data_IF_847447663049
#
_entry.id   IF_847447663049
#
_cell.length_a   1.000
_cell.length_b   1.000
_cell.length_c   1.000
_cell.angle_alpha   90.00
_cell.angle_beta   90.00
_cell.angle_gamma   90.00
#
_symmetry.space_group_name_H-M   'P 1'
#
loop_
_entity.id
_entity.type
_entity.pdbx_description
1 polymer ?
#
# COMPACT_ATOMS: atom_id res chain seq x y z
N UNK A 1 -17.56 17.26 -6.19
CA UNK A 1 -16.49 16.59 -7.04
C UNK A 1 -15.16 17.16 -6.60
N UNK A 2 -14.23 18.11 -7.09
CA UNK A 2 -13.06 18.60 -7.21
C UNK A 2 -12.88 19.00 -5.48
N UNK A 3 -13.66 19.21 -5.08
CA UNK A 3 -13.00 19.62 -3.00
C UNK A 3 -13.12 17.87 -2.34
N UNK A 4 -13.92 17.60 -2.92
CA UNK A 4 -13.54 15.72 -2.39
C UNK A 4 -12.35 15.11 -2.87
N UNK A 5 -12.05 15.28 -4.22
CA UNK A 5 -10.70 15.16 -5.07
C UNK A 5 -9.47 15.42 -3.76
N UNK A 6 -9.38 16.94 -3.82
CA UNK A 6 -8.09 17.97 -2.97
C UNK A 6 -8.11 17.22 -1.48
N UNK A 7 -9.30 17.14 -1.08
CA UNK A 7 -9.31 16.01 0.60
C UNK A 7 -9.05 15.21 0.61
N UNK A 8 -9.31 14.51 -0.23
CA UNK A 8 -9.22 12.87 -0.15
C UNK A 8 -7.57 12.51 -1.02
N UNK A 9 -6.62 13.03 -1.39
CA UNK A 9 -5.14 13.21 -1.82
C UNK A 9 -4.67 14.27 -0.51
N UNK A 10 -5.35 15.00 -0.31
CA UNK A 10 -4.21 16.09 1.27
C UNK A 10 -4.61 14.72 2.43
N UNK A 11 -5.47 13.77 3.12
CA UNK A 11 -5.65 13.11 3.28
C UNK A 11 -5.01 11.48 3.00
N UNK A 12 -4.51 11.13 2.23
CA UNK A 12 -3.68 10.30 1.04
C UNK A 12 -2.19 10.81 1.96
N UNK A 13 -1.79 11.71 1.25
CA UNK A 13 -0.66 12.28 2.19
C UNK A 13 -0.69 12.12 3.96
N UNK A 14 -1.37 13.06 4.83
CA UNK A 14 -1.21 12.96 5.95
C UNK A 14 -0.92 11.09 6.22
N UNK A 15 -2.09 10.75 5.78
CA UNK A 15 -2.52 9.13 6.74
C UNK A 15 -0.76 8.50 6.16
N UNK A 16 -0.24 8.32 4.92
CA UNK A 16 0.87 8.17 4.48
C UNK A 16 2.18 8.56 5.41
N UNK A 17 2.53 9.51 5.44
CA UNK A 17 3.16 10.23 6.64
C UNK A 17 3.23 10.09 7.94
N UNK A 18 2.05 9.64 8.61
CA UNK A 18 1.86 9.14 9.89
C UNK A 18 2.01 7.56 9.90
N UNK A 19 1.68 6.60 8.86
CA UNK A 19 1.81 5.67 9.19
C UNK A 19 3.44 5.11 8.48
N UNK A 20 4.16 6.18 7.63
CA UNK A 20 5.65 5.74 7.38
C UNK A 20 6.30 6.30 8.76
N UNK A 21 5.83 6.92 9.47
CA UNK A 21 6.49 7.89 10.96
C UNK A 21 6.31 6.53 12.24
N UNK A 22 5.22 5.77 11.81
CA UNK A 22 4.52 4.98 13.19
C UNK A 22 5.51 3.72 13.02
N UNK A 23 5.13 3.86 11.38
CA UNK A 23 5.60 2.16 10.93
C UNK A 23 7.75 2.00 11.10
N UNK A 24 8.25 3.25 11.09
CA UNK A 24 9.78 3.10 11.06
C UNK A 24 9.99 2.83 13.18
N UNK A 25 9.24 3.78 13.54
CA UNK A 25 9.82 4.08 15.18
C UNK A 25 9.08 2.36 15.39
N UNK A 26 7.99 2.01 14.98
CA UNK A 26 7.22 0.51 16.06
C UNK A 26 8.06 -0.50 15.12
N UNK A 27 8.57 -0.45 13.76
CA UNK A 27 9.14 -1.99 13.55
C UNK A 27 9.70 -2.83 14.56
N UNK A 28 10.71 -2.74 14.56
CA UNK A 28 11.39 -3.63 16.17
C UNK A 28 10.46 -4.45 17.02
N UNK A 29 9.71 -3.37 17.88
CA UNK A 29 8.33 -3.60 18.80
C UNK A 29 7.81 -4.75 18.25
N UNK A 30 7.28 -4.61 16.83
CA UNK A 30 6.26 -5.40 16.16
C UNK A 30 6.70 -6.31 15.74
N UNK A 31 8.04 -6.43 15.02
CA UNK A 31 8.57 -7.66 15.05
C UNK A 31 8.70 -8.47 16.34
N UNK A 32 9.56 -7.96 16.82
CA UNK A 32 9.88 -9.14 18.61
C UNK A 32 8.44 -9.32 19.52
N UNK A 33 7.18 -8.85 19.03
CA UNK A 33 6.32 -9.31 19.10
C UNK A 33 5.70 -10.31 18.80
N UNK A 34 6.15 -10.25 17.18
CA UNK A 34 5.48 -11.33 16.56
C UNK A 34 6.64 -13.01 16.53
N UNK A 35 7.22 -12.55 17.66
CA UNK A 35 8.30 -13.62 17.96
C UNK A 35 9.34 -13.85 16.79
N UNK A 36 9.69 -13.19 15.91
CA UNK A 36 11.08 -12.83 14.90
C UNK A 36 12.26 -13.46 15.14
N UNK A 37 12.23 -14.64 15.01
CA UNK A 37 14.13 -14.93 15.38
C UNK A 37 15.24 -13.94 15.65
N UNK A 38 16.12 -14.21 16.24
CA UNK A 38 17.46 -12.85 16.84
C UNK A 38 17.94 -12.79 15.15
N UNK A 39 18.33 -14.02 14.65
CA UNK A 39 19.33 -13.82 13.75
C UNK A 39 18.86 -13.41 12.22
N UNK A 40 17.46 -13.04 11.87
CA UNK A 40 17.09 -12.25 11.20
C UNK A 40 16.38 -10.97 11.40
N UNK A 41 16.00 -10.94 12.87
CA UNK A 41 15.13 -9.27 13.14
C UNK A 41 16.12 -8.42 12.35
N UNK A 42 17.27 -8.00 12.50
CA UNK A 42 17.77 -6.86 12.16
C UNK A 42 17.54 -6.38 10.38
N UNK A 43 17.41 -7.60 9.58
CA UNK A 43 16.95 -7.58 8.22
C UNK A 43 15.71 -7.42 8.27
N UNK A 44 15.16 -8.26 9.10
CA UNK A 44 13.69 -7.73 9.15
C UNK A 44 13.19 -6.60 9.24
N UNK A 45 13.87 -5.74 10.13
CA UNK A 45 13.80 -4.39 10.58
C UNK A 45 14.02 -3.18 8.99
N UNK A 46 14.92 -3.34 8.94
CA UNK A 46 15.32 -2.80 8.15
C UNK A 46 14.91 -2.69 6.64
N UNK A 47 14.31 -4.12 6.39
CA UNK A 47 13.19 -4.39 5.17
C UNK A 47 12.03 -3.01 5.01
N UNK A 48 11.28 -3.43 6.85
CA UNK A 48 10.01 -2.71 7.35
C UNK A 48 10.46 -1.28 7.70
N UNK A 49 11.14 -0.78 7.82
CA UNK A 49 11.77 0.98 7.98
C UNK A 49 11.76 1.36 6.36
N UNK A 50 12.23 0.53 5.96
CA UNK A 50 12.49 1.17 4.12
C UNK A 50 11.21 1.16 3.65
N UNK A 51 10.27 0.05 4.00
CA UNK A 51 8.80 0.14 3.24
C UNK A 51 8.49 0.62 3.49
N UNK A 52 8.12 1.24 4.74
CA UNK A 52 6.93 1.93 5.43
C UNK A 52 7.74 3.53 5.03
N UNK A 53 8.64 3.59 4.32
CA UNK A 53 8.94 4.86 4.22
C UNK A 53 8.22 5.53 2.64
N UNK A 54 8.13 4.10 2.08
CA UNK A 54 7.46 4.27 1.14
C UNK A 54 5.84 4.00 1.06
N UNK A 55 5.13 4.11 2.34
CA UNK A 55 3.68 4.59 2.51
C UNK A 55 3.12 5.76 2.02
N UNK A 56 3.64 6.94 2.04
CA UNK A 56 3.10 8.10 1.75
C UNK A 56 2.92 7.98 -0.07
N UNK A 57 3.88 6.87 -0.49
CA UNK A 57 3.68 6.93 -2.36
C UNK A 57 2.47 5.83 -2.30
N UNK A 58 2.20 4.84 -1.61
CA UNK A 58 0.94 3.90 -1.73
C UNK A 58 -0.23 4.41 -1.54
N UNK A 59 -0.31 5.03 -0.48
CA UNK A 59 -1.85 6.10 -0.19
C UNK A 59 -2.33 6.88 -0.81
N UNK A 60 -1.03 7.80 -1.70
CA UNK A 60 -1.31 8.55 -3.18
C UNK A 60 -1.82 7.62 -4.18
N UNK A 61 -1.25 6.46 -4.30
CA UNK A 61 -1.56 5.62 -5.32
C UNK A 61 -3.11 5.02 -4.91
N UNK A 62 -3.38 4.48 -3.96
CA UNK A 62 -4.29 3.95 -3.60
C UNK A 62 -5.68 4.88 -3.87
N UNK A 63 -5.77 5.83 -3.20
CA UNK A 63 -6.82 7.03 -3.34
C UNK A 63 -7.16 7.62 -4.49
N UNK A 64 -5.73 8.10 -5.69
CA UNK A 64 -5.89 8.59 -6.63
C UNK A 64 -6.38 7.53 -7.75
N UNK A 65 -5.74 5.87 -7.39
CA UNK A 65 -6.35 5.55 -8.52
C UNK A 65 -8.12 5.03 -7.85
N UNK A 66 -8.71 5.34 -6.59
CA UNK A 66 -10.07 4.78 -6.20
C UNK A 66 -10.76 6.08 -6.52
N UNK A 67 -9.98 7.34 -7.25
CA UNK A 67 -11.02 8.49 -7.55
C UNK A 67 -10.87 8.30 -8.86
N UNK A 68 -9.89 7.67 -9.68
CA UNK A 68 -10.45 7.23 -11.07
C UNK A 68 -11.41 6.18 -11.38
N UNK A 69 -11.65 4.99 -10.32
CA UNK A 69 -12.36 4.42 -10.26
C UNK A 69 -13.95 4.65 -10.01
N UNK A 70 -13.83 5.71 -9.66
CA UNK A 70 -15.10 6.37 -8.96
C UNK A 70 -15.71 6.78 -10.28
N UNK A 71 -14.96 7.40 -11.24
CA UNK A 71 -15.36 8.10 -12.31
C UNK A 71 -15.77 6.94 -13.64
N UNK A 72 -15.32 5.57 -12.94
CA UNK A 72 -15.52 4.96 -14.14
C UNK A 72 -14.56 4.41 -14.99
N UNK A 73 -13.32 5.50 -14.80
CA UNK A 73 -11.63 4.58 -15.31
C UNK A 73 -11.14 3.58 -14.62
N UNK A 74 -11.46 2.49 -15.08
CA UNK A 74 -10.86 1.42 -14.36
C UNK A 74 -9.57 1.01 -15.71
N UNK A 75 -9.13 1.13 -16.71
CA UNK A 75 -8.23 0.94 -17.22
C UNK A 75 -6.91 1.68 -17.19
N UNK A 76 -7.01 3.13 -16.59
CA UNK A 76 -6.21 3.73 -16.14
C UNK A 76 -5.53 3.05 -15.04
N UNK A 77 -5.75 3.20 -13.72
CA UNK A 77 -4.68 2.87 -12.75
C UNK A 77 -4.66 1.41 -12.95
N UNK A 78 -5.20 0.35 -13.52
CA UNK A 78 -4.62 -1.16 -13.94
C UNK A 78 -3.26 -0.72 -14.77
N UNK A 79 -3.45 0.33 -15.88
CA UNK A 79 -2.14 0.28 -16.56
C UNK A 79 -1.04 0.82 -15.81
N UNK A 80 -1.39 1.88 -14.61
CA UNK A 80 0.05 2.36 -13.96
C UNK A 80 0.25 1.16 -12.81
N UNK A 81 -0.61 0.50 -12.63
CA UNK A 81 -0.70 -0.81 -11.55
C UNK A 81 0.68 -1.90 -12.62
N UNK A 82 0.44 -1.93 -13.37
CA UNK A 82 1.04 -3.18 -14.72
C UNK A 82 2.57 -2.60 -14.94
N UNK A 83 2.71 -0.97 -15.13
CA UNK A 83 3.94 -0.52 -15.43
C UNK A 83 4.81 -0.73 -13.88
N UNK A 84 4.09 -0.45 -12.86
CA UNK A 84 4.77 -0.14 -11.84
C UNK A 84 5.11 -1.58 -11.35
N UNK A 85 4.28 -2.79 -11.67
CA UNK A 85 4.51 -4.03 -11.18
C UNK A 85 5.77 -4.40 -12.27
N UNK A 86 6.02 -3.97 -13.07
CA UNK A 86 6.99 -4.66 -14.25
C UNK A 86 8.29 -3.98 -13.64
N UNK A 87 8.24 -2.45 -13.48
CA UNK A 87 9.68 -1.89 -13.03
C UNK A 87 10.11 -2.68 -11.64
N UNK A 88 9.19 -3.05 -10.70
CA UNK A 88 9.10 -3.64 -9.43
C UNK A 88 10.06 -4.74 -9.82
N UNK A 89 9.36 -5.62 -10.86
CA UNK A 89 10.30 -6.75 -10.96
C UNK A 89 11.95 -6.67 -11.26
N UNK A 90 12.00 -5.78 -12.29
CA UNK A 90 12.91 -5.53 -13.06
C UNK A 90 14.04 -4.84 -11.75
N UNK A 91 13.50 -3.76 -11.39
CA UNK A 91 14.49 -3.05 -10.19
C UNK A 91 15.00 -4.11 -8.87
N UNK A 92 14.29 -5.09 -8.61
CA UNK A 92 14.46 -6.46 -7.79
C UNK A 92 15.59 -7.23 -8.13
N UNK A 93 15.65 -7.59 -9.49
CA UNK A 93 16.62 -8.04 -10.32
C UNK A 93 17.77 -7.29 -10.36
N UNK A 94 17.77 -6.14 -10.64
CA UNK A 94 19.17 -5.19 -10.71
C UNK A 94 19.67 -4.69 -9.29
N UNK A 95 18.80 -4.97 -8.31
CA UNK A 95 19.26 -4.30 -7.08
C UNK A 95 19.51 -5.42 -6.52
N UNK A 96 19.04 -6.52 -6.06
CA UNK A 96 19.45 -7.72 -5.55
C UNK A 96 20.79 -8.21 -5.82
N UNK A 97 20.25 -8.51 -7.54
CA UNK A 97 21.61 -9.37 -8.27
C UNK A 97 23.30 -8.70 -8.47
N UNK A 98 22.68 -7.22 -9.00
CA UNK A 98 23.98 -6.67 -9.92
C UNK A 98 25.00 -5.86 -8.83
N UNK A 99 23.74 -4.94 -7.47
CA UNK A 99 24.11 -4.39 -6.75
C UNK A 99 24.22 -4.92 -5.78
N UNK A 100 23.86 -6.47 -5.37
CA UNK A 100 24.14 -7.20 -3.99
C UNK A 100 23.13 -6.61 -2.83
N UNK A 101 22.09 -5.80 -2.93
CA UNK A 101 21.78 -4.84 -1.60
C UNK A 101 21.30 -6.03 -0.84
N UNK A 102 20.56 -6.88 -1.01
CA UNK A 102 20.03 -8.00 -0.38
C UNK A 102 18.32 -7.34 -0.29
N UNK A 103 18.00 -7.43 0.84
CA UNK A 103 16.63 -6.95 1.63
C UNK A 103 16.49 -6.12 1.29
N UNK A 104 17.03 -4.84 1.37
CA UNK A 104 17.18 -3.75 1.35
C UNK A 104 16.84 -3.16 0.20
N UNK A 105 17.83 -3.84 -1.40
CA UNK A 105 17.32 -3.61 -2.49
C UNK A 105 15.78 -4.27 -2.81
N UNK A 106 15.14 -5.12 -2.10
CA UNK A 106 13.56 -5.56 -2.29
C UNK A 106 13.14 -4.61 -2.19
N UNK A 107 12.99 -3.92 -0.77
CA UNK A 107 12.64 -2.63 -0.55
C UNK A 107 12.51 -1.39 -1.10
N UNK A 108 13.52 -0.79 -1.91
CA UNK A 108 14.00 -0.05 -2.38
C UNK A 108 13.16 0.29 -3.77
N UNK A 109 13.44 -1.23 -4.58
CA UNK A 109 12.30 -1.41 -5.49
C UNK A 109 10.98 -1.10 -5.60
N UNK A 110 10.86 -1.83 -4.13
CA UNK A 110 9.38 -1.43 -3.77
C UNK A 110 8.82 -0.21 -3.52
N UNK A 111 9.48 0.86 -3.18
CA UNK A 111 9.19 2.49 -2.97
C UNK A 111 9.06 2.89 -4.23
N UNK A 112 10.22 2.59 -5.20
CA UNK A 112 10.60 2.98 -6.39
C UNK A 112 9.15 3.12 -7.52
N UNK A 113 8.81 1.41 -7.45
CA UNK A 113 7.59 1.33 -8.10
C UNK A 113 6.54 1.95 -7.84
N UNK A 114 6.14 2.17 -6.48
CA UNK A 114 5.22 2.77 -5.82
C UNK A 114 5.30 4.33 -6.05
N UNK A 115 6.54 4.62 -6.04
CA UNK A 115 6.48 6.24 -6.36
C UNK A 115 6.30 6.78 -8.00
N UNK A 116 6.54 5.54 -9.10
CA UNK A 116 5.88 5.64 -10.36
C UNK A 116 5.04 5.96 -10.40
N UNK A 117 4.00 4.86 -9.49
CA UNK A 117 2.67 4.63 -9.98
C UNK A 117 1.60 5.73 -9.36
N UNK A 118 2.38 6.33 -8.03
CA UNK A 118 2.14 7.19 -7.65
C UNK A 118 1.72 8.75 -8.66
N UNK A 119 3.10 8.97 -9.65
CA UNK A 119 3.37 9.89 -10.18
C UNK A 119 2.25 9.82 -11.35
N UNK A 120 2.28 8.63 -11.79
CA UNK A 120 1.15 8.66 -13.31
C UNK A 120 -0.06 8.86 -12.39
N UNK A 121 -0.87 8.45 -11.53
CA UNK A 121 -2.12 8.94 -11.15
C UNK A 121 -2.18 10.22 -10.86
N UNK A 122 -0.99 10.59 -9.94
CA UNK A 122 -1.43 12.06 -9.70
C UNK A 122 -0.84 13.20 -11.34
N UNK A 123 -0.23 12.78 -12.07
CA UNK A 123 0.03 13.12 -13.33
C UNK A 123 -1.72 13.26 -14.16
N UNK A 124 -2.15 11.72 -14.01
CA UNK A 124 -3.36 11.46 -15.10
C UNK A 124 -4.32 12.92 -14.31
N UNK A 125 -4.56 12.86 -12.94
CA UNK A 125 -5.59 13.63 -12.22
C UNK A 125 -5.43 14.99 -12.84
N UNK A 126 -4.08 15.18 -12.48
CA UNK A 126 -3.46 16.95 -12.89
C UNK A 126 -3.96 17.09 -14.50
N UNK A 127 -3.87 16.49 -15.57
CA UNK A 127 -3.77 16.72 -16.65
C UNK A 127 -5.69 16.40 -17.17
N UNK A 128 -6.14 15.95 -16.20
CA UNK A 128 -7.22 15.90 -16.67
C UNK A 128 -8.18 16.95 -16.67
N UNK A 129 -9.10 17.31 -17.89
CA UNK A 129 -10.10 18.63 -18.14
C UNK A 129 -11.47 18.36 -17.63
N UNK A 130 -11.31 17.46 -16.56
CA UNK A 130 -13.02 17.15 -15.93
C UNK A 130 -13.20 17.81 -14.60
N UNK A 131 -14.37 17.42 -14.11
CA UNK A 131 -14.71 17.92 -12.74
C UNK A 131 -13.76 17.86 -11.53
N UNK A 132 -13.24 16.62 -11.94
CA UNK A 132 -11.82 15.91 -10.59
C UNK A 132 -10.46 16.13 -10.98
N UNK A 133 -10.41 17.21 -11.71
CA UNK A 133 -9.19 17.73 -12.00
C UNK A 133 -8.50 18.06 -10.65
N UNK A 134 -7.15 17.98 -10.32
CA UNK A 134 -6.63 17.55 -9.18
C UNK A 134 -5.70 19.49 -9.53
N UNK A 135 -5.67 20.21 -8.69
CA UNK A 135 -4.82 21.42 -8.38
C UNK A 135 -4.64 21.75 -6.86
N UNK A 136 -2.77 21.42 -7.07
CA UNK A 136 -1.84 21.13 -5.86
C UNK A 136 -2.29 22.75 -5.08
N UNK A 137 -2.51 23.86 -5.88
CA UNK A 137 -2.44 25.28 -4.86
C UNK A 137 -3.78 24.85 -4.09
N UNK A 138 -5.09 23.81 -4.26
CA UNK A 138 -5.92 23.76 -3.58
C UNK A 138 -5.87 22.80 -2.85
N UNK A 139 -5.05 21.78 -2.38
CA UNK A 139 -5.09 20.90 -0.98
C UNK A 139 -4.86 21.89 -0.34
N UNK A 140 -6.31 20.55 0.46
CA UNK A 140 -6.72 20.89 1.91
C UNK A 140 -7.44 20.00 1.93
N UNK A 141 -8.23 20.06 3.44
CA UNK A 141 -9.16 19.36 4.20
C UNK A 141 -10.76 20.30 4.84
N UNK A 142 -11.49 19.32 3.87
CA UNK A 142 -12.79 20.38 4.22
C UNK A 142 -13.44 19.12 5.15
N UNK A 143 -13.90 19.57 6.18
CA UNK A 143 -14.47 18.69 7.70
C UNK A 143 -15.83 17.68 7.09
N UNK A 144 -16.76 18.16 5.83
CA UNK A 144 -17.56 17.63 5.67
C UNK A 144 -17.44 16.51 4.71
N UNK A 145 -16.54 16.84 4.05
CA UNK A 145 -15.77 15.69 2.96
C UNK A 145 -14.83 14.26 3.80
N UNK A 146 -14.09 14.83 4.80
CA UNK A 146 -13.43 14.21 5.84
C UNK A 146 -14.45 13.21 6.46
N UNK A 147 -15.22 13.82 7.43
CA UNK A 147 -16.55 13.04 7.91
C UNK A 147 -17.22 11.99 7.33
N UNK A 148 -17.15 12.04 5.50
CA UNK A 148 -17.59 11.46 4.83
C UNK A 148 -17.00 10.32 4.67
N UNK A 149 -15.99 10.35 4.00
CA UNK A 149 -14.89 9.64 4.45
C UNK A 149 -14.71 8.46 5.54
N UNK A 150 -14.50 9.24 6.78
CA UNK A 150 -14.48 8.04 8.00
C UNK A 150 -15.90 7.47 8.03
N UNK A 151 -17.28 7.91 7.92
CA UNK A 151 -18.10 7.32 8.17
C UNK A 151 -18.39 6.11 7.30
N UNK A 152 -17.59 6.17 6.23
CA UNK A 152 -17.79 4.79 5.13
C UNK A 152 -17.02 4.21 5.29
N UNK A 153 -15.53 4.73 5.20
CA UNK A 153 -14.31 4.17 5.69
C UNK A 153 -13.66 3.18 6.96
N UNK A 154 -14.27 3.52 7.86
CA UNK A 154 -13.80 3.08 9.67
C UNK A 154 -15.03 1.76 9.45
N UNK A 155 -16.33 1.92 9.16
CA UNK A 155 -17.11 0.79 9.20
C UNK A 155 -16.32 -0.61 8.17
N UNK A 156 -15.85 0.08 6.60
CA UNK A 156 -15.44 -0.92 5.61
C UNK A 156 -13.75 -1.70 6.25
N UNK A 157 -12.84 -0.48 7.00
CA UNK A 157 -11.61 -1.24 8.05
C UNK A 157 -12.27 -2.33 8.71
N UNK A 158 -13.00 -1.81 10.06
CA UNK A 158 -13.67 -2.78 10.77
C UNK A 158 -13.80 -3.82 10.16
N UNK A 159 -14.48 -4.22 9.27
CA UNK A 159 -14.91 -5.13 8.15
C UNK A 159 -13.77 -6.07 7.49
N UNK A 160 -13.07 -5.44 7.37
CA UNK A 160 -11.87 -5.94 6.77
C UNK A 160 -10.69 -6.72 7.65
N UNK A 161 -10.79 -5.88 8.85
CA UNK A 161 -10.12 -6.37 9.81
C UNK A 161 -10.47 -7.72 10.16
N UNK A 162 -11.94 -7.54 10.37
CA UNK A 162 -12.19 -8.99 10.98
C UNK A 162 -11.87 -10.08 9.96
N UNK A 163 -12.82 -9.80 8.65
CA UNK A 163 -11.97 -10.86 7.49
C UNK A 163 -10.90 -11.07 7.88
N UNK A 164 -9.95 -10.39 7.80
CA UNK A 164 -8.70 -10.96 7.95
C UNK A 164 -7.65 -11.44 9.19
N UNK A 165 -8.41 -10.73 10.17
CA UNK A 165 -7.94 -12.23 11.28
C UNK A 165 -8.97 -13.45 11.20
N UNK A 166 -10.49 -13.73 10.64
CA UNK A 166 -10.39 -14.69 10.16
C UNK A 166 -9.65 -15.66 9.70
N UNK A 167 -9.23 -14.96 8.22
CA UNK A 167 -8.56 -16.09 7.65
C UNK A 167 -7.21 -16.28 8.29
N UNK A 168 -6.73 -15.43 9.38
CA UNK A 168 -5.18 -15.59 9.66
C UNK A 168 -5.40 -17.13 11.02
N UNK A 169 -7.14 -17.03 11.28
CA UNK A 169 -7.21 -18.09 12.17
C UNK A 169 -7.27 -19.43 11.55
N UNK A 170 -8.25 -19.23 10.54
CA UNK A 170 -8.18 -20.76 9.53
C UNK A 170 -6.57 -21.21 9.19
N UNK A 171 -5.95 -20.07 8.45
CA UNK A 171 -4.43 -20.59 8.16
C UNK A 171 -4.02 -20.96 9.20
N UNK A 172 -3.98 -20.81 10.89
CA UNK A 172 -3.20 -21.12 11.62
C UNK A 172 -3.94 -22.68 11.83
N UNK A 173 -4.94 -22.41 11.59
CA UNK A 173 -6.11 -23.97 11.93
C UNK A 173 -5.00 -25.11 10.89
N UNK A 174 -5.27 -24.47 9.82
CA UNK A 174 -5.01 -25.50 8.68
C UNK A 174 -3.54 -26.12 8.69
N UNK A 175 -2.99 -25.04 9.49
CA UNK A 175 -1.36 -25.24 9.27
C UNK A 175 -1.21 -26.25 10.46
N UNK A 176 -1.44 -26.22 11.65
CA UNK A 176 -1.91 -27.53 12.70
C UNK A 176 -2.10 -28.99 11.88
N UNK A 177 -2.85 -29.18 10.63
CA UNK A 177 -2.85 -30.38 10.03
C UNK A 177 -1.57 -30.71 9.32
N UNK A 178 -0.62 -29.91 9.31
CA UNK A 178 0.54 -30.41 8.32
C UNK A 178 0.98 -30.20 7.22
N UNK A 179 1.75 -30.27 6.32
CA UNK A 179 2.23 -29.33 5.39
C UNK A 179 1.50 -29.85 3.58
N UNK A 180 0.75 -30.82 3.91
CA UNK A 180 -0.38 -31.24 2.64
C UNK A 180 -1.23 -30.37 2.85
N UNK A 181 -2.12 -30.57 4.06
CA UNK A 181 -3.13 -29.31 3.89
C UNK A 181 -2.88 -28.14 4.04
N UNK A 182 -1.77 -27.35 4.28
CA UNK A 182 -1.24 -25.82 4.07
C UNK A 182 -1.23 -25.96 2.09
N UNK A 183 -0.77 -27.13 1.85
CA UNK A 183 -0.57 -26.62 0.29
C UNK A 183 -2.10 -26.64 -0.21
N UNK A 184 -2.89 -27.65 -0.38
CA UNK A 184 -3.78 -27.67 -0.65
C UNK A 184 -5.26 -26.53 -0.40
N UNK A 185 -5.03 -26.06 0.64
CA UNK A 185 -5.79 -25.05 1.03
C UNK A 185 -5.11 -23.36 0.51
N UNK A 186 -3.69 -23.43 0.29
CA UNK A 186 -3.20 -22.22 -0.22
C UNK A 186 -3.64 -22.52 -1.93
N UNK A 187 -3.56 -23.78 -2.37
CA UNK A 187 -3.81 -23.74 -3.68
C UNK A 187 -5.70 -23.25 -4.07
N UNK A 188 -6.27 -23.79 -2.90
CA UNK A 188 -7.62 -23.63 -3.06
C UNK A 188 -8.22 -22.03 -2.80
N UNK A 189 -7.31 -21.52 -2.08
CA UNK A 189 -7.39 -19.69 -1.97
C UNK A 189 -6.79 -18.79 -3.14
N UNK A 190 -6.17 -19.99 -4.06
CA UNK A 190 -5.38 -18.87 -5.31
C UNK A 190 -6.08 -19.29 -6.78
N UNK A 191 -7.05 -20.08 -6.43
CA UNK A 191 -8.44 -20.16 -8.05
C UNK A 191 -9.41 -18.99 -7.76
#
# INVERSE_FOLDING_TARGET
>A
MSETVHTSITLALISGLVMALAGVLLARFALNLMGTPNDVIDQSVLYMRIYFLGMPFFMLYNYGAAILRAVGDTKRPLFFLVISGMTNAVLNLVLVIVFHMGVAGVAIGTIVSQLISSILVLRCLYTSNTSYRLYFSKLGIKTQYLKQIFQVGIPAGIQSTVINLSNALLQSSVNSFGSVAMAGYTAANNI
#
